data_IF_677837509318
#
_entry.id   IF_677837509318
#
_cell.length_a   1.000
_cell.length_b   1.000
_cell.length_c   1.000
_cell.angle_alpha   90.00
_cell.angle_beta   90.00
_cell.angle_gamma   90.00
#
_symmetry.space_group_name_H-M   'P 1'
#
loop_
_entity.id
_entity.type
_entity.pdbx_description
1 polymer ?
#
# COMPACT_ATOMS: atom_id res chain seq x y z
N UNK A 1 21.63 -2.51 9.00
CA UNK A 1 21.73 -3.04 7.76
C UNK A 1 20.35 -2.00 7.07
N UNK A 2 19.45 -2.03 7.94
CA UNK A 2 18.38 -1.12 7.58
C UNK A 2 18.71 0.51 6.75
N UNK A 3 19.83 0.86 7.52
CA UNK A 3 20.50 1.90 7.45
C UNK A 3 20.76 2.80 6.42
N UNK A 4 21.71 1.37 5.47
CA UNK A 4 22.23 0.71 3.84
C UNK A 4 21.08 1.33 3.25
N UNK A 5 19.96 0.09 3.46
CA UNK A 5 18.89 0.57 2.57
C UNK A 5 18.42 2.10 2.31
N UNK A 6 18.27 2.49 3.58
CA UNK A 6 17.37 4.06 3.32
C UNK A 6 18.44 4.88 2.32
N UNK A 7 19.50 4.68 2.91
CA UNK A 7 20.81 5.38 1.81
C UNK A 7 20.84 4.84 0.39
N UNK A 8 20.30 3.93 0.18
CA UNK A 8 20.34 3.27 -1.12
C UNK A 8 18.70 3.55 -2.15
N UNK A 9 17.67 3.88 -0.96
CA UNK A 9 16.62 4.50 -1.56
C UNK A 9 16.56 6.36 -1.83
N UNK A 10 17.73 6.74 -1.26
CA UNK A 10 17.91 8.27 -1.53
C UNK A 10 19.16 8.23 -2.68
N UNK A 11 19.93 7.17 -3.18
CA UNK A 11 20.61 7.06 -3.89
C UNK A 11 19.62 7.15 -5.13
N UNK A 12 18.99 6.39 -5.16
CA UNK A 12 18.02 6.37 -6.42
C UNK A 12 17.14 7.69 -6.75
N UNK A 13 16.30 7.99 -5.60
CA UNK A 13 16.30 9.14 -6.19
C UNK A 13 17.18 10.28 -6.83
N UNK A 14 18.50 10.76 -6.33
CA UNK A 14 19.56 11.19 -6.52
C UNK A 14 19.72 11.45 -7.88
N UNK A 15 20.15 9.48 -8.13
CA UNK A 15 19.98 9.37 -9.59
C UNK A 15 18.97 9.84 -10.66
N UNK A 16 18.24 9.50 -10.09
CA UNK A 16 16.69 10.16 -11.12
C UNK A 16 16.60 11.95 -10.47
N UNK A 17 16.92 12.64 -9.98
CA UNK A 17 16.93 13.85 -9.90
C UNK A 17 18.24 14.31 -10.88
N UNK A 18 18.92 13.90 -10.83
CA UNK A 18 20.63 14.04 -11.76
C UNK A 18 19.91 13.91 -13.18
N UNK A 19 19.26 13.12 -13.31
CA UNK A 19 18.84 12.56 -15.03
C UNK A 19 19.97 11.59 -15.39
N UNK A 20 20.90 10.81 -14.02
CA UNK A 20 21.15 9.68 -14.56
C UNK A 20 20.73 8.70 -14.83
N UNK A 21 19.33 8.39 -15.07
CA UNK A 21 18.75 7.54 -16.01
C UNK A 21 18.12 7.52 -17.15
N UNK A 22 18.52 9.15 -17.61
CA UNK A 22 18.87 9.27 -19.58
C UNK A 22 20.13 8.51 -19.81
N UNK A 23 21.20 8.36 -19.57
CA UNK A 23 22.13 7.79 -19.67
C UNK A 23 22.68 6.31 -19.34
N UNK A 24 21.59 5.72 -18.88
CA UNK A 24 21.71 4.16 -18.72
C UNK A 24 20.34 3.18 -19.46
N UNK A 25 21.13 2.30 -19.63
CA UNK A 25 20.05 1.54 -20.40
C UNK A 25 18.59 1.45 -20.15
N UNK A 26 17.53 1.32 -20.58
CA UNK A 26 16.23 0.97 -20.20
C UNK A 26 16.19 0.22 -19.15
N UNK A 27 16.70 -1.17 -19.69
CA UNK A 27 16.24 -2.23 -18.66
C UNK A 27 16.65 -2.21 -17.21
N UNK A 28 18.16 -1.33 -16.92
CA UNK A 28 18.77 -0.77 -15.74
C UNK A 28 17.58 -0.19 -15.20
N UNK A 29 17.26 1.22 -15.83
CA UNK A 29 16.03 1.70 -15.17
C UNK A 29 14.83 1.04 -14.71
N UNK A 30 14.56 0.72 -15.70
CA UNK A 30 13.38 -0.39 -14.89
C UNK A 30 13.84 -0.90 -13.87
N UNK A 31 14.77 -2.05 -13.49
CA UNK A 31 15.69 -2.75 -12.55
C UNK A 31 15.53 -1.53 -10.96
N UNK A 32 15.81 -0.37 -11.29
CA UNK A 32 16.17 0.57 -10.57
C UNK A 32 14.89 0.92 -9.61
N UNK A 33 13.89 1.45 -10.63
CA UNK A 33 12.04 2.22 -10.95
C UNK A 33 11.75 0.98 -9.81
N UNK A 34 11.88 -0.48 -9.91
CA UNK A 34 11.50 -1.78 -9.19
C UNK A 34 11.48 -1.88 -7.93
N UNK A 35 13.01 -1.82 -7.54
CA UNK A 35 14.05 -1.43 -6.26
C UNK A 35 13.14 -0.45 -5.54
N UNK A 36 13.25 0.96 -6.15
CA UNK A 36 12.92 2.01 -5.26
C UNK A 36 11.35 1.58 -4.86
N UNK A 37 10.46 1.59 -5.68
CA UNK A 37 9.12 1.22 -5.15
C UNK A 37 9.03 0.25 -4.28
N UNK A 38 9.97 -1.15 -4.12
CA UNK A 38 9.71 -1.70 -2.51
C UNK A 38 10.16 -1.14 -1.51
N UNK A 39 11.50 -0.41 -1.91
CA UNK A 39 12.52 0.21 -1.07
C UNK A 39 11.15 1.16 -0.13
N UNK A 40 10.92 2.07 -1.00
CA UNK A 40 10.37 3.14 -0.29
C UNK A 40 8.94 2.54 0.30
N UNK A 41 8.03 1.45 -0.57
CA UNK A 41 6.57 1.13 0.10
C UNK A 41 7.06 0.70 1.79
N UNK A 42 8.36 -0.12 2.18
CA UNK A 42 9.13 -0.88 3.31
C UNK A 42 9.56 -0.05 4.18
N UNK A 43 10.09 1.88 3.48
CA UNK A 43 11.20 2.31 4.36
C UNK A 43 10.65 3.84 4.46
N UNK A 44 10.02 4.09 3.69
CA UNK A 44 9.16 5.94 3.71
C UNK A 44 9.24 6.17 5.25
N UNK A 45 8.38 5.27 6.28
CA UNK A 45 8.06 6.15 7.70
C UNK A 45 9.29 5.82 8.20
N UNK A 46 10.10 5.39 7.83
CA UNK A 46 11.73 5.34 8.85
C UNK A 46 13.03 6.30 8.43
N UNK A 47 12.56 7.15 7.07
CA UNK A 47 13.97 7.96 6.59
C UNK A 47 14.67 9.00 7.36
N UNK A 48 13.57 9.60 7.92
CA UNK A 48 13.84 10.59 9.13
C UNK A 48 14.40 10.34 10.44
N UNK A 49 13.90 8.88 10.90
CA UNK A 49 14.70 7.98 12.20
C UNK A 49 15.67 7.96 12.43
N UNK A 50 16.37 8.90 13.69
CA UNK A 50 17.52 9.09 13.67
C UNK A 50 17.67 8.25 14.76
N UNK A 51 16.88 8.22 15.89
CA UNK A 51 16.85 8.04 16.49
C UNK A 51 15.83 6.72 17.58
N UNK A 52 16.08 5.83 18.28
CA UNK A 52 15.31 4.77 18.52
C UNK A 52 14.17 5.42 18.86
N UNK A 53 12.57 4.98 18.78
CA UNK A 53 11.23 5.94 19.25
C UNK A 53 11.36 6.13 20.56
N UNK A 54 10.97 6.57 21.48
CA UNK A 54 10.64 6.45 22.43
C UNK A 54 9.01 5.87 23.29
N UNK A 55 8.28 5.39 22.22
CA UNK A 55 6.58 4.77 22.28
C UNK A 55 6.80 4.31 21.11
N UNK A 56 6.12 3.00 21.06
CA UNK A 56 5.77 2.67 19.73
C UNK A 56 4.20 1.69 19.81
N UNK A 57 3.68 2.33 18.82
CA UNK A 57 2.04 2.09 19.02
C UNK A 57 1.65 1.28 17.55
N UNK A 58 1.22 -0.44 18.34
CA UNK A 58 1.02 -1.25 17.56
C UNK A 58 -0.69 -1.48 17.08
N UNK A 59 -0.94 -1.92 15.74
CA UNK A 59 -2.56 -2.38 15.70
C UNK A 59 -2.24 -3.60 15.27
N UNK A 60 -3.08 -4.85 15.60
CA UNK A 60 -3.18 -5.96 16.01
C UNK A 60 -1.61 -6.85 16.61
N UNK A 61 -1.82 -7.05 17.68
CA UNK A 61 -1.20 -8.07 18.58
C UNK A 61 -0.07 -8.88 17.58
N UNK A 62 -1.09 -9.70 17.25
CA UNK A 62 -0.39 -11.36 16.61
C UNK A 62 0.25 -11.11 15.45
N UNK A 63 -0.13 -10.01 14.87
CA UNK A 63 0.60 -9.87 13.27
C UNK A 63 1.70 -9.25 13.54
N UNK A 64 2.44 -8.22 14.60
CA UNK A 64 3.16 -7.07 14.95
C UNK A 64 3.85 -7.78 16.28
N UNK A 65 3.60 -9.59 16.32
CA UNK A 65 4.59 -9.82 17.46
C UNK A 65 6.17 -9.42 17.62
N UNK A 66 6.94 -9.91 15.98
CA UNK A 66 8.32 -9.45 16.53
C UNK A 66 8.37 -7.60 17.14
N UNK A 67 7.47 -6.74 16.84
CA UNK A 67 8.04 -5.26 16.85
C UNK A 67 7.93 -5.26 18.97
N UNK A 68 6.71 -6.27 19.23
CA UNK A 68 6.58 -6.07 20.55
C UNK A 68 7.99 -6.64 21.51
N UNK A 69 8.37 -7.52 21.48
CA UNK A 69 9.22 -8.53 21.58
C UNK A 69 10.36 -7.43 21.45
N UNK A 70 10.43 -6.82 20.15
CA UNK A 70 12.06 -5.91 20.25
C UNK A 70 11.45 -4.71 21.25
N UNK A 71 10.57 -4.27 20.87
CA UNK A 71 10.63 -3.07 22.00
C UNK A 71 10.70 -2.93 23.36
N UNK A 72 9.99 -4.39 24.01
CA UNK A 72 10.04 -5.02 25.20
C UNK A 72 11.84 -5.27 25.68
N UNK A 73 12.88 -5.91 24.49
CA UNK A 73 13.99 -6.24 25.10
C UNK A 73 14.51 -4.48 25.09
N UNK A 74 14.34 -3.66 24.16
CA UNK A 74 15.06 -2.15 24.44
C UNK A 74 14.23 -1.17 25.77
N UNK A 75 13.58 -2.21 26.73
CA UNK A 75 12.33 -1.10 27.08
C UNK A 75 11.54 -0.05 27.12
N UNK A 76 11.38 -0.25 25.59
CA UNK A 76 9.99 1.00 24.66
C UNK A 76 9.00 0.78 24.95
N UNK A 77 8.36 1.48 26.17
CA UNK A 77 6.53 1.12 26.31
C UNK A 77 5.92 1.18 25.00
N UNK A 78 4.77 0.01 24.86
CA UNK A 78 3.85 -0.62 23.57
C UNK A 78 2.99 -0.54 23.54
N UNK A 79 1.80 0.74 23.25
CA UNK A 79 0.64 0.71 22.90
C UNK A 79 0.29 -0.06 21.96
N UNK A 80 -0.88 -1.01 22.18
CA UNK A 80 -1.53 -1.90 21.40
C UNK A 80 -3.23 -1.44 21.18
N UNK A 81 -3.29 -1.63 19.94
CA UNK A 81 -4.78 -2.07 19.62
C UNK A 81 -5.34 -3.03 19.68
N UNK A 82 -6.25 -3.57 20.82
CA UNK A 82 -6.18 -5.06 20.90
C UNK A 82 -7.94 -5.15 21.33
N UNK A 83 -8.06 -6.40 20.11
CA UNK A 83 -9.11 -6.74 19.33
C UNK A 83 -9.31 -8.28 20.22
N UNK A 84 -10.73 -8.99 19.96
CA UNK A 84 -10.73 -10.00 21.00
C UNK A 84 -10.10 -11.43 20.49
N UNK A 85 -9.11 -11.13 19.26
CA UNK A 85 -8.13 -12.64 19.29
C UNK A 85 -6.65 -12.16 19.58
N UNK A 86 -6.16 -10.93 20.21
CA UNK A 86 -5.51 -10.91 21.14
C UNK A 86 -5.05 -10.91 22.54
N UNK A 87 -3.69 -11.13 22.97
CA UNK A 87 -3.29 -10.89 24.37
C UNK A 87 -3.22 -9.65 24.72
N UNK A 88 -3.90 -8.93 25.63
CA UNK A 88 -3.95 -7.92 26.29
C UNK A 88 -2.02 -7.76 26.79
N UNK A 89 -2.03 -8.46 27.87
CA UNK A 89 -0.60 -8.94 28.26
C UNK A 89 0.37 -8.85 27.73
N UNK A 90 0.55 -8.81 25.92
CA UNK A 90 1.56 -8.50 25.05
C UNK A 90 1.74 -7.06 25.14
N UNK A 91 0.97 -6.01 25.39
CA UNK A 91 1.36 -4.59 25.96
C UNK A 91 1.19 -4.02 26.69
N UNK A 92 1.99 -2.90 27.08
CA UNK A 92 1.82 -2.09 28.32
C UNK A 92 0.62 -1.39 28.37
N UNK A 93 0.39 -0.64 27.78
CA UNK A 93 -0.95 -0.01 27.61
C UNK A 93 -2.03 -0.71 26.29
N UNK A 94 -2.96 -1.18 26.85
CA UNK A 94 -4.08 -1.49 25.97
C UNK A 94 -5.07 -0.42 25.40
N UNK A 95 -5.46 -0.48 24.24
CA UNK A 95 -6.32 0.21 23.96
C UNK A 95 -7.39 -1.14 23.31
N UNK A 96 -8.35 -1.01 24.01
CA UNK A 96 -9.61 -1.99 23.56
C UNK A 96 -10.45 -1.11 22.41
N UNK A 97 -9.96 -2.09 21.05
CA UNK A 97 -10.71 -1.06 19.76
C UNK A 97 -10.74 -2.29 18.99
N UNK A 98 -11.41 -2.32 17.35
CA UNK A 98 -11.95 -3.44 16.63
C UNK A 98 -10.37 -2.85 15.79
N UNK A 99 -8.93 -3.58 14.99
CA UNK A 99 -8.05 -3.69 14.41
C UNK A 99 -8.32 -3.89 12.83
N UNK A 100 -9.57 -4.48 12.28
CA UNK A 100 -9.96 -5.22 11.06
C UNK A 100 -10.49 -3.51 10.29
N UNK A 101 -11.61 -3.11 11.19
CA UNK A 101 -12.39 -1.87 10.26
C UNK A 101 -11.07 -0.17 10.44
N UNK A 102 -10.78 -0.12 9.07
CA UNK A 102 -10.20 1.17 8.94
C UNK A 102 -10.43 2.18 9.42
N UNK A 103 -12.07 2.49 9.74
CA UNK A 103 -12.55 3.69 10.54
C UNK A 103 -12.23 3.63 11.87
N UNK A 104 -12.28 2.43 12.21
CA UNK A 104 -11.65 2.00 13.86
C UNK A 104 -10.38 2.68 14.60
N UNK A 105 -9.65 2.15 13.65
CA UNK A 105 -8.16 2.10 13.46
C UNK A 105 -7.99 4.02 13.36
N UNK A 106 -8.50 4.41 12.22
CA UNK A 106 -8.32 5.83 11.95
C UNK A 106 -9.11 7.12 13.39
N UNK A 107 -9.84 6.45 14.14
CA UNK A 107 -10.49 7.33 14.62
C UNK A 107 -9.54 6.81 16.07
N UNK A 108 -8.71 6.08 16.57
CA UNK A 108 -8.16 5.75 17.81
C UNK A 108 -6.53 6.36 17.57
N UNK A 109 -6.07 5.77 16.23
CA UNK A 109 -4.71 6.43 15.85
C UNK A 109 -4.67 8.02 15.50
N UNK A 110 -6.13 8.47 14.83
CA UNK A 110 -5.90 10.20 15.17
C UNK A 110 -6.02 10.68 16.87
N UNK A 111 -6.87 10.00 17.48
CA UNK A 111 -6.77 10.70 18.48
C UNK A 111 -5.69 10.28 19.33
N UNK A 112 -4.71 9.47 19.34
CA UNK A 112 -3.69 9.52 19.90
C UNK A 112 -2.23 10.35 19.11
N UNK A 113 -2.49 10.51 17.93
CA UNK A 113 -1.64 11.48 16.77
C UNK A 113 -1.54 12.40 17.20
N UNK A 114 -3.12 13.43 17.84
CA UNK A 114 -3.62 14.52 18.39
C UNK A 114 -3.12 14.91 19.19
N UNK A 115 -2.99 14.05 20.29
CA UNK A 115 -2.69 14.21 21.86
C UNK A 115 -1.06 14.70 21.79
N UNK A 116 -0.55 14.04 20.92
CA UNK A 116 1.20 13.81 20.12
C UNK A 116 1.37 15.26 19.69
N UNK A 117 0.58 15.56 18.92
CA UNK A 117 0.28 17.01 18.09
C UNK A 117 -0.09 18.31 18.91
N UNK A 118 -0.11 17.90 20.40
CA UNK A 118 -1.03 19.32 21.09
C UNK A 118 0.13 19.37 22.18
N UNK A 119 0.84 17.89 22.70
CA UNK A 119 1.68 17.98 23.52
C UNK A 119 2.90 18.47 22.84
N UNK A 120 3.21 18.30 21.51
CA UNK A 120 4.40 19.41 20.68
C UNK A 120 4.15 20.78 20.44
N UNK A 121 2.89 20.96 21.15
CA UNK A 121 2.61 22.55 20.52
C UNK A 121 1.89 22.91 19.20
N UNK A 122 1.27 21.77 18.61
CA UNK A 122 0.68 21.48 16.68
C UNK A 122 -0.30 21.89 17.40
N UNK A 123 -0.95 22.04 16.05
CA UNK A 123 -2.72 22.20 15.74
C UNK A 123 -3.31 20.75 15.33
N UNK A 124 -4.44 20.57 16.08
CA UNK A 124 -5.06 19.42 15.87
C UNK A 124 -5.40 19.54 14.56
N UNK A 125 -6.02 18.01 14.24
CA UNK A 125 -6.30 17.21 12.95
C UNK A 125 -7.64 16.99 12.90
N UNK A 126 -8.54 16.81 12.13
CA UNK A 126 -9.25 15.96 12.30
C UNK A 126 -9.03 14.75 10.81
N UNK A 127 -8.85 13.77 11.37
CA UNK A 127 -8.91 12.72 10.43
C UNK A 127 -10.04 11.68 9.85
N UNK A 128 -11.06 11.99 10.27
CA UNK A 128 -12.00 11.17 10.53
C UNK A 128 -13.12 11.83 9.74
N UNK A 129 -13.30 13.37 9.27
CA UNK A 129 -14.35 14.37 8.61
C UNK A 129 -13.81 14.37 7.12
N UNK A 130 -12.81 13.58 6.30
CA UNK A 130 -12.47 14.11 4.99
C UNK A 130 -13.14 13.03 3.69
N UNK A 131 -13.33 11.61 4.34
CA UNK A 131 -14.08 10.63 3.92
C UNK A 131 -15.04 10.68 2.85
N UNK A 132 -16.28 11.68 3.47
CA UNK A 132 -17.22 11.29 2.54
C UNK A 132 -17.40 11.96 1.58
N UNK A 133 -16.10 12.87 1.14
CA UNK A 133 -16.56 13.93 0.16
C UNK A 133 -15.47 13.27 -1.29
N UNK A 134 -14.85 12.64 -1.22
CA UNK A 134 -14.08 12.12 -2.01
C UNK A 134 -14.37 10.88 -2.98
N UNK A 135 -15.07 11.10 -4.57
CA UNK A 135 -15.46 9.40 -4.67
C UNK A 135 -13.70 9.13 -5.08
N UNK A 136 -14.01 7.42 -4.86
CA UNK A 136 -12.22 7.15 -5.05
C UNK A 136 -12.16 7.06 -6.23
N UNK A 137 -10.53 7.95 -6.45
CA UNK A 137 -9.83 7.74 -7.81
C UNK A 137 -10.00 6.77 -8.30
N UNK A 138 -9.65 5.14 -7.71
CA UNK A 138 -9.58 4.32 -8.04
C UNK A 138 -10.58 3.53 -8.82
N UNK A 139 -11.95 3.67 -8.51
CA UNK A 139 -12.93 3.41 -9.15
C UNK A 139 -13.03 4.24 -10.52
N UNK A 140 -12.77 5.02 -10.66
CA UNK A 140 -12.97 6.33 -12.56
C UNK A 140 -11.28 5.53 -12.69
N UNK A 141 -10.18 5.07 -12.63
CA UNK A 141 -9.12 4.00 -13.27
C UNK A 141 -10.11 2.65 -13.94
N UNK A 142 -10.64 1.78 -12.97
CA UNK A 142 -10.76 0.55 -13.40
C UNK A 142 -12.48 0.68 -14.38
N UNK A 143 -13.40 2.00 -14.38
CA UNK A 143 -14.03 2.18 -15.14
C UNK A 143 -13.62 2.61 -16.39
N UNK A 144 -12.64 3.57 -16.60
CA UNK A 144 -11.51 3.71 -17.84
C UNK A 144 -11.34 2.32 -18.87
N UNK A 145 -9.99 1.87 -17.59
CA UNK A 145 -9.70 0.28 -18.73
C UNK A 145 -10.98 -0.62 -18.92
N UNK A 146 -11.84 -0.68 -18.43
CA UNK A 146 -13.04 -1.35 -18.70
C UNK A 146 -13.80 -0.59 -19.94
N UNK A 147 -13.84 0.67 -20.19
CA UNK A 147 -13.90 1.08 -20.90
C UNK A 147 -13.60 1.20 -22.37
N UNK A 148 -12.09 1.06 -22.26
CA UNK A 148 -11.07 0.88 -23.37
C UNK A 148 -11.39 -0.38 -24.07
N UNK A 149 -11.23 -1.38 -23.28
CA UNK A 149 -11.26 -3.17 -23.14
C UNK A 149 -12.51 -3.12 -23.96
N UNK A 150 -13.91 -2.56 -23.62
CA UNK A 150 -14.80 -2.95 -24.37
C UNK A 150 -14.99 -2.10 -25.87
N UNK A 151 -14.54 -1.31 -25.62
CA UNK A 151 -14.31 -0.56 -27.62
C UNK A 151 -13.27 -1.40 -28.04
N UNK A 152 -12.38 -2.12 -27.88
CA UNK A 152 -11.57 -2.53 -28.53
C UNK A 152 -11.82 -3.67 -28.75
N UNK A 153 -12.71 -4.42 -28.15
CA UNK A 153 -13.66 -6.15 -28.10
C UNK A 153 -14.15 -5.72 -29.20
N UNK A 154 -15.06 -4.79 -29.56
CA UNK A 154 -15.97 -4.37 -30.17
C UNK A 154 -15.42 -3.92 -31.65
N UNK A 155 -14.77 -3.32 -32.04
CA UNK A 155 -13.80 -2.88 -33.19
C UNK A 155 -13.18 -4.10 -33.59
N UNK A 156 -12.84 -5.10 -32.69
CA UNK A 156 -12.06 -6.17 -33.28
C UNK A 156 -13.11 -7.55 -33.75
N UNK A 157 -14.74 -7.62 -33.13
CA UNK A 157 -15.62 -8.65 -33.99
C UNK A 157 -16.01 -7.88 -35.15
N UNK A 158 -16.16 -6.64 -35.62
CA UNK A 158 -16.45 -6.16 -36.47
C UNK A 158 -15.47 -6.41 -37.95
N UNK A 159 -14.44 -6.53 -37.96
CA UNK A 159 -13.05 -7.56 -38.81
C UNK A 159 -13.20 -8.27 -39.28
N UNK A 160 -13.99 -9.68 -38.26
CA UNK A 160 -13.98 -11.12 -38.40
C UNK A 160 -15.25 -11.68 -39.20
N UNK A 161 -15.90 -10.96 -40.51
CA UNK A 161 -17.23 -11.32 -40.91
C UNK A 161 -16.14 -11.89 -42.35
N UNK A 162 -15.92 -13.11 -42.53
CA UNK A 162 -15.43 -13.81 -43.24
C UNK A 162 -16.66 -14.29 -44.42
N UNK A 163 -16.43 -14.16 -45.77
CA UNK A 163 -17.72 -14.36 -46.60
C UNK A 163 -18.58 -15.76 -46.32
N UNK A 164 -19.68 -16.17 -46.43
CA UNK A 164 -19.96 -17.06 -46.35
C UNK A 164 -19.67 -18.23 -47.51
N UNK A 165 -18.94 -19.22 -47.79
CA UNK A 165 -19.12 -19.96 -49.00
C UNK A 165 -19.97 -21.10 -49.18
N UNK A 166 -20.89 -20.83 -49.93
CA UNK A 166 -21.65 -21.91 -50.09
C UNK A 166 -21.22 -23.40 -50.32
N UNK A 167 -21.41 -24.04 -49.93
CA UNK A 167 -21.31 -25.34 -49.54
C UNK A 167 -22.21 -26.55 -49.34
N UNK A 168 -23.14 -26.56 -50.13
CA UNK A 168 -24.05 -27.57 -51.00
C UNK A 168 -23.12 -28.53 -51.68
N UNK A 169 -24.02 -30.04 -51.04
CA UNK A 169 -23.26 -30.91 -51.60
C UNK A 169 -22.64 -32.15 -50.62
N UNK A 170 -23.05 -33.08 -50.51
CA UNK A 170 -23.49 -34.33 -50.67
C UNK A 170 -23.57 -35.75 -49.44
N UNK A 171 -25.01 -35.51 -49.24
CA UNK A 171 -25.34 -37.18 -49.06
C UNK A 171 -24.70 -38.21 -49.59
N UNK A 172 -24.09 -39.22 -48.49
CA UNK A 172 -24.13 -40.83 -48.70
C UNK A 172 -23.79 -41.05 -47.74
N UNK A 173 -25.21 -42.02 -47.56
CA UNK A 173 -25.36 -43.33 -46.88
C UNK A 173 -24.49 -44.21 -46.26
N UNK A 174 -24.35 -45.51 -45.14
CA UNK A 174 -23.99 -46.40 -44.89
C UNK A 174 -22.50 -46.92 -44.91
N UNK A 175 -22.29 -47.37 -43.65
CA UNK A 175 -22.16 -48.46 -43.24
C UNK A 175 -21.36 -48.60 -41.82
#
# INVERSE_FOLDING_TARGET
TIRRRVNRLEEIEKMEKDGTFDRLPKKEVVGLKKEYEKLNKNLCGIREMTKLPQAVIIVDSTKEYNAIHEARKLGIPVFGLIDTNCDPDDVDYVLPANDDAVRSIKVVLGALTNAIIEANGGTIVDYVGDEEKKPSKEKSFVKKEKKEVKEEATVSEEKNEKPELDLNILTVAEL
#
